data_IF_963705327497
#
_entry.id   IF_963705327497
#
_cell.length_a   1.000
_cell.length_b   1.000
_cell.length_c   1.000
_cell.angle_alpha   90.00
_cell.angle_beta   90.00
_cell.angle_gamma   90.00
#
_symmetry.space_group_name_H-M   'P 1'
#
loop_
_entity.id
_entity.type
_entity.pdbx_description
1 polymer ?
#
# COMPACT_ATOMS: atom_id res chain seq x y z
N UNK A 1 21.30 1.34 -1.67
CA UNK A 1 21.65 2.48 -1.59
C UNK A 1 20.09 3.16 -2.46
N UNK A 2 20.14 2.58 -4.28
CA UNK A 2 19.25 3.49 -4.61
C UNK A 2 17.57 3.57 -4.29
N UNK A 3 17.18 2.58 -3.54
CA UNK A 3 16.40 2.59 -2.74
C UNK A 3 15.87 3.85 -1.88
N UNK A 4 16.84 3.42 -0.96
CA UNK A 4 17.11 5.34 -0.07
C UNK A 4 17.22 6.40 -0.76
N UNK A 5 17.91 6.21 -2.12
CA UNK A 5 18.02 7.66 -2.68
C UNK A 5 16.91 8.17 -3.38
N UNK A 6 16.08 6.96 -3.89
CA UNK A 6 14.43 7.07 -4.40
C UNK A 6 13.64 7.45 -3.31
N UNK A 7 13.64 7.02 -2.12
CA UNK A 7 12.82 7.42 -0.84
C UNK A 7 13.59 8.97 -0.77
N UNK A 8 14.56 9.99 -0.85
CA UNK A 8 14.44 10.76 -0.16
C UNK A 8 14.11 11.83 -1.34
N UNK A 9 14.26 11.50 -2.14
CA UNK A 9 13.72 11.91 -3.78
C UNK A 9 12.06 12.20 -3.17
N UNK A 10 11.30 11.30 -3.12
CA UNK A 10 10.03 11.15 -2.62
C UNK A 10 9.14 11.84 -1.28
N UNK A 11 9.81 12.19 -0.46
CA UNK A 11 9.69 12.59 0.99
C UNK A 11 10.31 13.92 0.36
N UNK A 12 11.35 14.62 -0.33
CA UNK A 12 11.45 16.10 -0.27
C UNK A 12 10.57 16.16 -1.16
N UNK A 13 9.84 15.67 -2.47
CA UNK A 13 8.58 16.63 -3.17
C UNK A 13 7.53 16.08 -2.18
N UNK A 14 7.04 15.59 -1.38
CA UNK A 14 6.03 15.38 -0.37
C UNK A 14 5.96 16.45 0.33
N UNK A 15 6.96 17.19 1.41
CA UNK A 15 7.23 17.76 2.38
C UNK A 15 7.18 19.40 1.69
N UNK A 16 7.44 19.40 -0.17
CA UNK A 16 7.40 20.69 -0.83
C UNK A 16 6.13 20.78 -0.50
N UNK A 17 4.89 19.33 -1.27
CA UNK A 17 3.71 19.62 -1.59
C UNK A 17 2.82 19.85 -0.15
N UNK A 18 3.38 19.31 0.67
CA UNK A 18 2.68 19.70 2.31
C UNK A 18 3.41 20.96 2.94
N UNK A 19 4.45 21.49 2.16
CA UNK A 19 5.33 23.19 2.61
C UNK A 19 3.84 24.28 1.99
N UNK A 20 3.63 23.94 0.28
CA UNK A 20 2.85 25.08 -0.24
C UNK A 20 1.42 24.76 0.17
N UNK A 21 0.86 23.54 0.68
CA UNK A 21 -0.56 23.27 1.50
C UNK A 21 -0.61 24.28 2.24
N UNK A 22 0.52 24.08 3.40
CA UNK A 22 0.49 24.74 4.82
C UNK A 22 0.27 26.25 4.56
N UNK A 23 0.73 27.16 3.65
CA UNK A 23 1.34 28.17 3.19
C UNK A 23 -0.14 28.90 2.75
N UNK A 24 -0.98 27.83 1.31
CA UNK A 24 -1.85 28.26 1.10
C UNK A 24 -3.39 28.14 1.90
N UNK A 25 -3.25 27.01 2.77
CA UNK A 25 -4.38 27.31 3.92
C UNK A 25 -3.90 28.18 5.39
N UNK A 26 -2.85 29.35 4.82
CA UNK A 26 -2.93 29.70 6.26
C UNK A 26 -2.09 29.50 7.61
N UNK A 27 -1.78 28.46 7.74
CA UNK A 27 -1.52 27.31 8.49
C UNK A 27 0.16 27.80 8.90
N UNK A 28 0.59 27.88 10.11
CA UNK A 28 1.71 28.32 10.51
C UNK A 28 2.52 26.83 10.41
N UNK A 29 2.55 25.83 9.45
CA UNK A 29 3.59 24.73 9.95
C UNK A 29 5.10 24.98 9.23
N UNK A 30 5.89 24.47 10.89
CA UNK A 30 7.48 24.62 9.84
C UNK A 30 7.39 23.03 9.34
N UNK A 31 7.69 22.74 8.28
CA UNK A 31 8.03 21.73 7.21
C UNK A 31 9.36 21.67 7.08
N UNK A 32 10.26 21.04 7.70
CA UNK A 32 11.65 21.07 7.40
C UNK A 32 11.98 21.00 6.08
N UNK A 33 13.26 21.51 5.34
CA UNK A 33 13.12 21.41 3.93
C UNK A 33 12.87 21.86 2.88
N UNK A 34 11.43 22.77 3.36
CA UNK A 34 10.51 22.89 1.63
C UNK A 34 10.58 24.58 1.35
N UNK A 35 11.92 25.51 2.21
CA UNK A 35 11.59 26.54 2.38
C UNK A 35 11.80 27.28 1.17
N UNK A 36 12.92 27.66 0.54
CA UNK A 36 12.97 28.11 -1.05
C UNK A 36 12.46 27.89 -2.40
N UNK A 37 11.62 26.27 -2.43
CA UNK A 37 11.45 26.33 -3.48
C UNK A 37 9.55 25.98 -3.23
N UNK A 38 8.83 26.14 -2.25
CA UNK A 38 7.72 26.37 -1.72
C UNK A 38 7.62 27.96 -1.85
N UNK A 39 8.36 29.21 -2.04
CA UNK A 39 8.56 30.40 -2.17
C UNK A 39 8.35 30.34 -3.80
N UNK A 40 9.15 30.12 -4.54
CA UNK A 40 9.51 29.83 -6.48
C UNK A 40 7.95 29.17 -6.51
N UNK A 41 7.20 27.94 -6.38
CA UNK A 41 6.37 27.47 -6.51
C UNK A 41 5.04 28.46 -6.08
N UNK A 42 4.88 29.02 -5.76
CA UNK A 42 3.81 30.09 -4.68
C UNK A 42 3.76 31.44 -5.72
N UNK A 43 5.02 31.79 -6.32
CA UNK A 43 5.05 32.76 -6.99
C UNK A 43 4.90 32.48 -8.78
N UNK A 44 4.70 31.48 -9.01
CA UNK A 44 4.33 30.39 -10.16
C UNK A 44 2.63 30.21 -10.12
N UNK A 45 1.84 30.11 -9.07
CA UNK A 45 0.73 29.51 -8.66
C UNK A 45 -0.31 29.96 -8.18
N UNK A 46 -0.15 31.56 -7.96
CA UNK A 46 -0.95 32.68 -7.50
C UNK A 46 -1.46 33.29 -8.10
N UNK A 47 -2.83 33.60 -8.18
CA UNK A 47 -4.01 33.52 -7.53
C UNK A 47 -4.57 32.04 -7.45
N UNK A 48 -4.25 31.22 -6.48
CA UNK A 48 -5.37 30.20 -6.24
C UNK A 48 -6.02 30.09 -5.17
N UNK A 49 -7.27 29.47 -5.52
CA UNK A 49 -7.85 29.13 -3.92
C UNK A 49 -7.04 27.73 -3.65
N UNK A 50 -7.38 27.29 -1.85
CA UNK A 50 -7.39 26.64 -1.26
C UNK A 50 -8.20 25.40 -1.71
N UNK A 51 -9.34 25.24 -2.41
CA UNK A 51 -9.89 24.24 -2.92
C UNK A 51 -9.06 23.98 -4.47
N UNK A 52 -8.27 24.96 -5.26
CA UNK A 52 -8.44 24.62 -6.46
C UNK A 52 -6.61 23.88 -6.02
N UNK A 53 -5.82 24.48 -5.59
CA UNK A 53 -4.82 24.54 -4.64
C UNK A 53 -4.75 22.41 -4.33
N UNK A 54 -5.94 22.27 -3.42
CA UNK A 54 -5.90 20.93 -2.66
C UNK A 54 -6.20 20.05 -3.90
N UNK A 55 -6.82 20.25 -4.95
CA UNK A 55 -7.01 19.64 -6.41
C UNK A 55 -5.76 19.28 -7.38
N UNK A 56 -5.27 20.25 -7.13
CA UNK A 56 -3.50 20.17 -7.56
C UNK A 56 -2.99 19.39 -7.16
N UNK A 57 -2.65 19.42 -6.01
CA UNK A 57 -1.71 18.85 -4.96
C UNK A 57 -2.35 17.09 -5.08
N UNK A 58 -3.66 16.61 -5.40
CA UNK A 58 -4.20 15.68 -5.28
C UNK A 58 -3.44 14.92 -6.20
N UNK A 59 -3.59 15.53 -7.18
CA UNK A 59 -3.76 15.25 -9.44
C UNK A 59 -1.66 15.00 -9.11
N UNK A 60 -1.31 16.00 -8.42
CA UNK A 60 0.15 15.60 -8.59
C UNK A 60 0.86 14.71 -7.66
N UNK A 61 0.37 14.27 -6.37
CA UNK A 61 0.46 13.09 -5.73
C UNK A 61 0.07 11.82 -6.83
N UNK A 62 -1.28 11.90 -7.33
CA UNK A 62 -1.24 10.55 -7.81
C UNK A 62 -0.49 10.53 -9.29
N UNK A 63 -0.28 11.55 -10.17
CA UNK A 63 0.57 11.25 -11.63
C UNK A 63 2.15 10.47 -10.73
N UNK A 64 2.31 11.41 -10.02
CA UNK A 64 3.37 10.95 -9.35
C UNK A 64 3.61 9.22 -9.10
N UNK A 65 2.66 9.10 -8.20
CA UNK A 65 2.13 7.69 -7.93
C UNK A 65 2.39 6.52 -8.86
N UNK A 66 1.37 7.16 -9.95
CA UNK A 66 1.10 5.97 -10.93
C UNK A 66 2.54 6.26 -11.74
N UNK A 67 3.42 7.25 -11.79
CA UNK A 67 4.56 7.15 -13.13
C UNK A 67 5.30 6.50 -12.59
N UNK A 68 5.84 6.63 -10.86
CA UNK A 68 6.78 5.46 -10.46
C UNK A 68 6.46 4.80 -10.28
N UNK A 69 5.09 3.83 -10.23
CA UNK A 69 4.56 2.87 -10.21
C UNK A 69 4.87 2.23 -11.74
N UNK A 70 4.48 3.06 -12.55
CA UNK A 70 4.74 2.00 -13.94
C UNK A 70 6.28 2.18 -14.85
N UNK A 71 7.12 3.18 -14.07
CA UNK A 71 8.49 3.01 -14.11
C UNK A 71 9.30 1.99 -13.34
N UNK A 72 8.69 1.41 -12.30
CA UNK A 72 8.94 0.12 -11.55
C UNK A 72 8.77 -0.91 -11.90
N UNK A 73 7.84 -1.16 -12.64
CA UNK A 73 6.47 -1.92 -13.37
C UNK A 73 7.41 -2.47 -15.07
N UNK A 74 7.94 -1.25 -15.52
CA UNK A 74 9.04 -0.92 -17.15
C UNK A 74 10.21 -1.80 -16.54
N UNK A 75 10.49 -1.48 -15.28
CA UNK A 75 12.09 -1.95 -14.50
C UNK A 75 12.14 -3.26 -14.36
N UNK A 76 10.54 -4.26 -13.95
CA UNK A 76 10.62 -5.70 -13.77
C UNK A 76 10.01 -6.27 -15.33
N UNK A 77 10.15 -5.79 -16.09
CA UNK A 77 9.49 -6.18 -17.39
C UNK A 77 10.43 -7.46 -17.85
N UNK A 78 12.00 -7.27 -18.54
CA UNK A 78 12.72 -8.00 -18.74
C UNK A 78 13.13 -9.46 -18.15
N UNK A 79 12.83 -8.95 -16.62
CA UNK A 79 13.01 -10.10 -15.94
C UNK A 79 11.84 -11.14 -15.58
N UNK A 80 10.54 -10.01 -15.55
CA UNK A 80 9.56 -10.96 -15.62
C UNK A 80 9.42 -11.95 -16.24
N UNK A 81 9.79 -11.70 -17.88
CA UNK A 81 9.31 -12.68 -19.00
C UNK A 81 10.64 -13.93 -18.88
N UNK A 82 11.62 -13.84 -17.88
CA UNK A 82 12.33 -14.40 -17.87
C UNK A 82 12.89 -15.40 -17.08
N UNK A 83 11.67 -15.38 -16.05
CA UNK A 83 11.55 -16.00 -14.92
C UNK A 83 11.12 -17.46 -14.74
N UNK A 84 11.62 -18.15 -14.60
CA UNK A 84 11.03 -19.82 -14.87
C UNK A 84 9.96 -20.19 -13.51
N UNK A 85 9.14 -20.99 -14.60
CA UNK A 85 8.17 -21.32 -13.05
C UNK A 85 8.81 -22.93 -12.14
N UNK A 86 9.21 -22.55 -10.92
CA UNK A 86 10.08 -23.24 -10.48
C UNK A 86 8.40 -23.60 -9.03
N UNK A 87 8.92 -24.74 -8.56
CA UNK A 87 8.54 -25.03 -7.64
C UNK A 87 8.43 -24.78 -6.09
N UNK A 88 9.97 -23.91 -5.81
CA UNK A 88 10.37 -22.99 -5.28
C UNK A 88 9.44 -21.29 -5.86
N UNK A 89 9.45 -20.33 -4.49
CA UNK A 89 9.05 -19.33 -4.34
C UNK A 89 10.42 -18.67 -5.19
N UNK A 90 9.80 -17.65 -6.02
CA UNK A 90 10.74 -17.38 -7.23
C UNK A 90 11.04 -15.69 -6.90
N UNK A 91 12.36 -15.73 -6.60
CA UNK A 91 12.51 -14.00 -6.20
C UNK A 91 13.05 -13.28 -7.32
N UNK A 92 12.68 -12.14 -7.88
CA UNK A 92 12.79 -11.18 -8.48
C UNK A 92 14.55 -10.65 -8.53
N UNK A 93 15.15 -11.06 -9.39
CA UNK A 93 16.36 -10.24 -9.85
C UNK A 93 16.22 -8.49 -9.06
N UNK A 94 17.23 -7.92 -8.80
CA UNK A 94 17.30 -6.54 -8.21
C UNK A 94 17.92 -5.80 -9.41
N UNK A 95 16.20 -4.99 -9.62
CA UNK A 95 16.45 -3.98 -10.87
C UNK A 95 16.53 -2.54 -10.40
N UNK A 96 17.85 -2.16 -10.79
CA UNK A 96 18.05 -0.43 -10.08
C UNK A 96 16.88 0.66 -10.65
N UNK A 97 16.30 0.44 -11.85
CA UNK A 97 14.78 1.21 -11.79
C UNK A 97 13.64 0.88 -10.71
N UNK A 98 13.34 -0.09 -10.81
CA UNK A 98 12.09 -0.59 -9.81
C UNK A 98 12.79 0.00 -8.48
N UNK A 99 13.72 -0.56 -7.88
CA UNK A 99 14.34 -0.23 -6.16
C UNK A 99 14.15 1.35 -6.72
N UNK A 100 14.57 2.62 -7.04
CA UNK A 100 14.59 3.75 -6.92
C UNK A 100 13.46 4.34 -6.94
N UNK A 101 12.33 3.69 -7.75
CA UNK A 101 10.71 4.08 -8.06
C UNK A 101 9.82 3.89 -6.53
N UNK A 102 10.24 2.40 -6.30
CA UNK A 102 9.54 1.99 -5.09
C UNK A 102 9.61 2.41 -3.93
N UNK A 103 11.83 3.20 -3.65
CA UNK A 103 11.66 4.18 -2.95
C UNK A 103 10.92 5.33 -3.39
N UNK A 104 10.81 5.91 -3.61
CA UNK A 104 10.05 7.51 -4.53
C UNK A 104 8.97 7.08 -3.85
N UNK A 105 8.24 5.92 -4.09
CA UNK A 105 6.71 5.44 -3.83
C UNK A 105 6.71 6.00 -1.74
N UNK A 106 7.59 4.80 -1.54
CA UNK A 106 7.55 5.00 0.13
C UNK A 106 8.03 5.86 0.24
N UNK A 107 9.04 6.82 -0.28
CA UNK A 107 8.88 8.28 0.24
C UNK A 107 7.90 9.24 0.18
N UNK A 108 7.73 9.22 -0.84
CA UNK A 108 6.72 10.10 -1.08
C UNK A 108 4.82 10.02 0.18
N UNK A 109 4.72 9.15 0.26
CA UNK A 109 3.44 8.44 0.84
C UNK A 109 4.25 8.77 2.57
N UNK A 110 5.64 8.18 2.81
CA UNK A 110 5.79 8.63 4.26
C UNK A 110 6.14 10.38 4.61
N UNK A 111 6.26 11.34 3.28
CA UNK A 111 6.13 12.93 3.73
C UNK A 111 4.99 13.20 3.74
N UNK A 112 3.75 12.38 3.18
CA UNK A 112 2.52 12.70 2.85
C UNK A 112 1.45 12.86 4.33
N UNK A 113 1.95 11.29 4.79
CA UNK A 113 1.80 11.05 6.49
C UNK A 113 2.04 11.99 7.06
N UNK A 114 3.41 12.48 6.99
CA UNK A 114 3.81 13.26 7.98
C UNK A 114 3.52 14.55 7.65
N UNK A 115 3.12 15.37 6.10
CA UNK A 115 2.62 16.30 6.20
C UNK A 115 0.97 16.51 6.58
N UNK A 116 0.20 15.55 6.22
CA UNK A 116 -1.01 15.67 6.71
C UNK A 116 -1.30 15.87 8.21
N UNK A 117 -0.99 15.11 9.11
CA UNK A 117 -0.48 15.08 10.49
C UNK A 117 -0.08 16.28 10.96
N UNK A 118 0.99 16.72 10.19
CA UNK A 118 1.90 18.33 10.89
C UNK A 118 0.76 19.31 10.93
N UNK A 119 -0.50 19.39 9.65
CA UNK A 119 -0.94 20.83 9.81
C UNK A 119 -2.37 20.71 10.40
N UNK A 120 -2.37 19.43 11.23
CA UNK A 120 -3.45 19.39 12.34
C UNK A 120 -2.33 20.05 13.59
N UNK A 121 -3.97 20.81 14.63
CA UNK A 121 -3.22 21.19 15.63
C UNK A 121 -2.93 20.08 16.72
N UNK A 122 -1.86 19.71 17.36
CA UNK A 122 -0.90 18.89 18.58
C UNK A 122 -0.37 17.61 17.53
N UNK A 123 -1.00 17.90 16.05
CA UNK A 123 -0.80 16.31 15.16
C UNK A 123 1.09 16.20 14.67
N UNK A 124 1.73 17.32 15.61
CA UNK A 124 3.24 17.08 14.65
C UNK A 124 3.96 15.73 15.45
N UNK A 125 4.03 15.25 16.52
CA UNK A 125 4.51 14.15 16.79
C UNK A 125 4.23 12.76 16.20
N UNK A 126 2.72 12.48 16.27
CA UNK A 126 1.85 11.75 15.48
C UNK A 126 3.07 11.58 14.15
N UNK A 127 2.71 12.75 13.40
CA UNK A 127 3.40 12.91 12.28
C UNK A 127 4.77 12.38 11.96
N UNK A 128 5.55 12.54 13.03
CA UNK A 128 6.62 12.62 13.02
C UNK A 128 7.03 11.07 13.02
N UNK A 129 6.40 10.43 13.83
CA UNK A 129 6.34 8.94 14.23
C UNK A 129 5.50 8.14 12.64
N UNK A 130 4.88 9.02 12.25
CA UNK A 130 4.21 7.80 11.09
C UNK A 130 5.12 7.77 9.76
N UNK A 131 5.00 9.15 9.58
CA UNK A 131 6.80 9.67 8.56
C UNK A 131 7.87 8.55 8.63
N UNK A 132 8.40 8.53 9.74
CA UNK A 132 9.24 7.51 10.69
C UNK A 132 9.70 6.12 9.77
N UNK A 133 8.47 5.74 10.81
CA UNK A 133 7.80 4.31 10.54
C UNK A 133 7.66 4.06 8.99
N UNK A 134 6.78 4.42 8.62
CA UNK A 134 6.79 4.63 6.85
C UNK A 134 8.06 4.92 5.91
N UNK A 135 8.89 5.42 6.32
CA UNK A 135 9.99 5.48 5.78
C UNK A 135 11.12 4.58 5.85
N UNK A 136 11.11 4.04 7.00
CA UNK A 136 12.03 3.10 7.48
C UNK A 136 11.78 1.37 6.58
N UNK A 137 10.37 1.62 5.94
CA UNK A 137 9.97 0.70 5.00
C UNK A 137 11.68 0.89 3.47
N UNK A 138 12.20 1.93 3.38
CA UNK A 138 13.31 1.77 2.18
C UNK A 138 14.91 1.11 2.68
N UNK A 139 14.85 0.62 3.75
CA UNK A 139 15.59 0.02 4.60
C UNK A 139 15.54 -1.53 4.72
N UNK A 140 16.18 -2.39 3.71
CA UNK A 140 15.62 -3.83 3.58
C UNK A 140 15.90 -4.61 4.77
N UNK A 141 16.86 -4.23 5.39
CA UNK A 141 16.87 -4.96 7.25
C UNK A 141 15.93 -4.55 8.14
N UNK A 142 15.16 -3.57 7.75
CA UNK A 142 14.26 -3.06 8.67
C UNK A 142 12.61 -3.41 7.81
N UNK A 143 12.58 -3.56 6.82
CA UNK A 143 10.84 -4.02 6.26
C UNK A 143 11.48 -5.40 5.86
N UNK A 144 11.94 -6.17 6.59
CA UNK A 144 12.20 -7.62 6.02
C UNK A 144 12.16 -8.14 8.03
N UNK A 145 11.82 -7.23 8.87
CA UNK A 145 11.79 -7.73 10.31
C UNK A 145 10.79 -7.43 10.36
N UNK A 146 9.91 -9.06 11.19
CA UNK A 146 8.77 -9.24 11.62
C UNK A 146 8.22 -8.41 12.27
N UNK A 147 8.74 -7.96 13.44
CA UNK A 147 8.45 -6.81 14.56
C UNK A 147 8.04 -5.38 13.91
N UNK A 148 8.89 -5.14 12.77
CA UNK A 148 8.88 -3.91 12.03
C UNK A 148 7.25 -3.94 11.39
N UNK A 149 7.05 -5.34 10.72
CA UNK A 149 5.93 -5.29 9.49
C UNK A 149 4.69 -5.26 10.68
N UNK A 150 4.74 -5.75 11.86
CA UNK A 150 3.74 -5.34 13.33
C UNK A 150 3.48 -3.88 13.01
N UNK A 151 4.63 -3.34 13.76
CA UNK A 151 4.23 -1.90 13.57
C UNK A 151 3.38 -1.29 12.56
N UNK A 152 4.29 -1.41 11.70
CA UNK A 152 3.61 -0.89 10.41
C UNK A 152 2.53 -0.83 10.07
N UNK A 153 1.77 -2.26 10.05
CA UNK A 153 0.09 -2.86 10.14
C UNK A 153 -0.31 -2.16 10.72
N UNK A 154 0.17 -2.17 12.38
CA UNK A 154 -0.73 -1.52 13.17
C UNK A 154 -1.05 0.59 13.37
N UNK A 155 0.17 0.85 12.62
CA UNK A 155 0.00 2.20 12.64
C UNK A 155 -0.56 2.70 11.16
N UNK A 156 -1.02 1.79 9.91
CA UNK A 156 -1.92 1.59 9.13
C UNK A 156 -2.92 2.49 9.54
N UNK A 157 -3.55 1.93 10.43
CA UNK A 157 -4.71 2.71 11.23
C UNK A 157 -4.74 4.14 10.91
N UNK A 158 -3.48 4.70 11.51
CA UNK A 158 -3.52 6.18 11.46
C UNK A 158 -2.72 6.97 10.38
N UNK A 159 -2.34 6.01 8.78
CA UNK A 159 -1.94 6.57 7.71
C UNK A 159 -2.90 7.20 7.06
N UNK A 160 -2.91 8.84 6.67
CA UNK A 160 -3.65 9.44 5.78
C UNK A 160 -3.63 8.70 4.38
N UNK A 161 -2.61 8.09 4.13
CA UNK A 161 -2.37 7.89 2.77
C UNK A 161 -3.04 6.01 2.59
N UNK A 162 -2.78 5.70 4.00
CA UNK A 162 -4.21 4.62 3.91
C UNK A 162 -5.22 4.53 3.90
N UNK A 163 -5.46 5.81 4.26
CA UNK A 163 -7.25 6.15 4.03
C UNK A 163 -8.00 6.08 2.98
N UNK A 164 -7.64 5.81 1.76
CA UNK A 164 -8.25 6.07 0.60
C UNK A 164 -8.73 4.74 0.06
N UNK A 165 -8.28 3.79 0.84
CA UNK A 165 -8.50 2.02 0.75
C UNK A 165 -9.62 1.62 1.93
N UNK A 166 -8.92 1.84 3.34
CA UNK A 166 -9.47 1.73 4.47
C UNK A 166 -10.76 1.77 5.08
N UNK A 167 -11.32 3.18 4.43
CA UNK A 167 -12.51 3.10 4.74
C UNK A 167 -13.86 1.84 3.68
N UNK A 168 -13.33 2.13 2.18
CA UNK A 168 -13.81 1.00 1.42
C UNK A 168 -13.71 -0.33 2.35
N UNK A 169 -12.51 -0.96 2.67
CA UNK A 169 -12.27 -1.44 3.83
C UNK A 169 -13.25 -2.13 4.35
N UNK A 170 -13.63 -0.97 5.28
CA UNK A 170 -14.61 -1.27 6.34
C UNK A 170 -16.08 -1.14 5.75
N UNK A 171 -16.77 -0.26 4.77
CA UNK A 171 -17.62 -0.73 4.19
C UNK A 171 -17.75 -1.86 3.59
N UNK A 172 -16.87 -2.50 3.11
CA UNK A 172 -17.49 -3.95 2.69
C UNK A 172 -17.33 -4.64 3.49
N UNK A 173 -16.14 -5.03 4.68
CA UNK A 173 -16.37 -5.37 5.86
C UNK A 173 -18.16 -5.79 6.52
N UNK A 174 -18.38 -4.87 6.44
CA UNK A 174 -19.91 -4.17 7.49
C UNK A 174 -21.00 -5.27 6.87
N UNK A 175 -20.76 -4.84 5.18
CA UNK A 175 -21.80 -5.50 4.13
C UNK A 175 -21.66 -6.94 3.89
N UNK A 176 -20.30 -7.37 4.06
CA UNK A 176 -20.03 -9.22 4.00
C UNK A 176 -20.36 -9.17 5.39
N UNK A 177 -19.93 -8.79 6.48
CA UNK A 177 -20.44 -9.68 7.61
C UNK A 177 -21.65 -10.09 8.11
N UNK A 178 -22.69 -10.00 7.91
CA UNK A 178 -23.46 -10.42 8.24
C UNK A 178 -23.69 -11.97 7.47
N UNK A 179 -23.51 -12.03 5.92
CA UNK A 179 -23.41 -13.02 5.57
C UNK A 179 -22.53 -14.29 5.43
N UNK A 180 -21.51 -13.95 6.04
CA UNK A 180 -20.12 -14.18 6.35
C UNK A 180 -20.49 -15.05 7.60
N UNK A 181 -21.14 -14.36 8.34
CA UNK A 181 -21.30 -15.14 10.06
C UNK A 181 -22.39 -16.03 9.56
N UNK A 182 -23.72 -15.81 9.03
CA UNK A 182 -24.89 -16.45 8.40
C UNK A 182 -24.11 -18.00 7.99
N UNK A 183 -23.23 -17.69 6.79
CA UNK A 183 -22.31 -19.14 6.09
C UNK A 183 -21.98 -20.19 7.62
N UNK A 184 -20.31 -19.12 8.01
CA UNK A 184 -19.87 -19.99 8.77
C UNK A 184 -19.87 -19.47 10.13
N UNK A 185 -20.59 -19.00 10.68
CA UNK A 185 -20.73 -18.42 12.28
C UNK A 185 -19.46 -17.31 12.56
N UNK A 186 -19.16 -17.21 14.26
CA UNK A 186 -17.67 -16.96 14.24
C UNK A 186 -16.46 -17.50 13.37
N UNK A 187 -16.18 -18.32 12.61
CA UNK A 187 -15.26 -19.10 12.10
C UNK A 187 -15.05 -18.29 11.06
N UNK A 188 -16.00 -17.23 10.28
CA UNK A 188 -16.00 -16.78 8.90
C UNK A 188 -14.77 -15.65 9.42
N UNK A 189 -14.20 -15.08 10.38
CA UNK A 189 -13.61 -13.79 11.34
C UNK A 189 -11.99 -14.35 11.39
N UNK A 190 -11.06 -13.83 11.13
CA UNK A 190 -9.69 -13.93 12.41
C UNK A 190 -9.03 -12.47 11.81
N UNK A 191 -8.42 -12.41 13.16
CA UNK A 191 -7.47 -11.12 13.16
C UNK A 191 -6.01 -11.67 13.46
N UNK A 192 -5.53 -10.68 11.94
CA UNK A 192 -3.92 -11.47 11.61
C UNK A 192 -3.69 -10.02 12.13
N UNK A 193 -2.70 -10.28 13.85
CA UNK A 193 -2.35 -9.42 14.86
C UNK A 193 -0.55 -9.20 13.90
N UNK A 194 -0.48 -9.58 12.50
CA UNK A 194 1.11 -9.61 12.74
C UNK A 194 1.04 -7.70 11.64
N UNK A 195 -0.19 -7.70 10.66
CA UNK A 195 -0.75 -7.07 9.90
C UNK A 195 -1.63 -5.80 10.67
N UNK A 196 -1.99 -6.46 11.52
CA UNK A 196 -3.12 -5.71 12.22
C UNK A 196 -4.66 -5.80 11.01
N UNK A 197 -4.72 -6.74 10.57
CA UNK A 197 -5.29 -6.97 9.41
C UNK A 197 -6.74 -8.04 10.03
N UNK A 198 -7.97 -7.55 9.49
CA UNK A 198 -9.49 -7.88 9.50
C UNK A 198 -9.48 -9.03 8.71
N UNK A 199 -9.79 -10.19 8.57
CA UNK A 199 -9.82 -11.39 7.67
C UNK A 199 -11.42 -11.85 7.67
N UNK A 200 -12.01 -12.04 6.70
CA UNK A 200 -13.07 -12.31 6.52
C UNK A 200 -12.91 -13.60 5.55
N UNK A 201 -13.77 -14.42 5.37
CA UNK A 201 -13.73 -15.72 4.27
C UNK A 201 -15.56 -15.78 3.92
N UNK A 202 -15.86 -16.29 2.90
CA UNK A 202 -17.43 -16.49 2.61
C UNK A 202 -18.27 -15.35 2.46
N UNK A 203 -19.23 -15.23 2.64
CA UNK A 203 -20.37 -14.06 2.44
C UNK A 203 -20.48 -13.84 1.01
N UNK A 204 -20.65 -12.49 0.33
CA UNK A 204 -20.58 -12.10 -0.72
C UNK A 204 -19.84 -12.36 -1.66
N UNK A 205 -18.42 -12.57 -0.94
CA UNK A 205 -17.28 -13.42 -1.76
C UNK A 205 -17.46 -14.82 -2.40
N UNK A 206 -17.92 -15.44 -1.49
CA UNK A 206 -18.31 -16.66 -1.51
C UNK A 206 -19.66 -17.57 -2.27
N UNK A 207 -20.64 -16.11 -2.32
CA UNK A 207 -21.64 -16.53 -3.39
C UNK A 207 -21.69 -15.85 -4.55
N UNK A 208 -20.67 -15.02 -4.84
CA UNK A 208 -20.32 -14.55 -6.23
C UNK A 208 -19.51 -15.52 -7.18
N UNK A 209 -19.18 -16.46 -6.32
CA UNK A 209 -18.27 -17.36 -7.19
C UNK A 209 -17.38 -17.02 -7.73
N UNK A 210 -16.45 -15.87 -6.70
CA UNK A 210 -15.56 -15.24 -6.60
C UNK A 210 -14.12 -16.55 -6.43
N UNK A 211 -13.02 -16.21 -6.91
CA UNK A 211 -11.86 -17.18 -6.43
C UNK A 211 -10.80 -16.64 -5.98
N UNK A 212 -10.28 -16.63 -5.41
CA UNK A 212 -8.94 -16.64 -4.58
C UNK A 212 -8.90 -15.48 -3.22
N UNK A 213 -8.15 -14.41 -3.02
CA UNK A 213 -8.39 -13.00 -2.09
C UNK A 213 -8.46 -12.01 -2.55
N UNK A 214 -9.03 -10.60 -2.29
CA UNK A 214 -8.68 -9.37 -1.92
C UNK A 214 -8.33 -8.74 -0.69
N UNK A 215 -7.66 -7.44 -0.70
CA UNK A 215 -7.49 -6.88 -0.17
C UNK A 215 -7.86 -5.20 0.05
N UNK A 216 -8.47 -4.79 1.02
CA UNK A 216 -8.77 -2.98 1.18
C UNK A 216 -8.84 -2.22 2.53
N UNK A 217 -7.59 -2.10 2.43
CA UNK A 217 -6.66 -1.73 3.45
C UNK A 217 -6.15 -2.36 4.33
N UNK A 218 -6.76 -2.75 5.98
CA UNK A 218 -6.40 -3.55 7.17
C UNK A 218 -7.78 -4.87 6.60
N UNK A 219 -8.16 -5.05 5.84
CA UNK A 219 -9.71 -5.99 5.52
C UNK A 219 -8.86 -6.96 4.22
N UNK A 220 -9.49 -8.30 4.64
CA UNK A 220 -9.00 -9.09 3.31
C UNK A 220 -10.23 -10.05 3.15
N UNK A 221 -10.51 -10.42 2.40
CA UNK A 221 -11.88 -11.11 1.82
C UNK A 221 -11.33 -12.65 0.98
N UNK A 222 -11.70 -13.51 1.59
CA UNK A 222 -11.03 -14.12 1.18
C UNK A 222 -12.09 -15.62 0.49
N UNK A 223 -12.03 -15.72 -0.48
CA UNK A 223 -13.27 -17.12 -1.16
C UNK A 223 -13.09 -18.10 -0.53
N UNK A 224 -14.06 -18.82 -0.35
CA UNK A 224 -13.76 -20.27 0.56
C UNK A 224 -13.64 -21.10 -0.90
N UNK A 225 -12.82 -21.92 -0.61
CA UNK A 225 -12.43 -23.06 -1.79
C UNK A 225 -13.51 -23.91 -1.72
N UNK A 226 -14.02 -24.81 -3.37
CA UNK A 226 -15.09 -25.47 -3.41
C UNK A 226 -15.18 -26.43 -2.81
N UNK A 227 -16.27 -26.77 -1.95
CA UNK A 227 -16.41 -28.04 -1.29
C UNK A 227 -15.51 -27.89 0.06
N UNK A 228 -15.42 -26.75 0.61
CA UNK A 228 -15.27 -26.10 2.07
C UNK A 228 -16.31 -26.31 2.87
N UNK A 229 -16.52 -27.03 3.59
CA UNK A 229 -17.60 -27.49 4.91
C UNK A 229 -17.51 -26.79 6.20
N UNK A 230 -18.01 -25.98 6.92
CA UNK A 230 -17.80 -25.14 7.81
C UNK A 230 -16.83 -25.21 9.35
N UNK A 231 -16.29 -26.85 8.97
CA UNK A 231 -15.55 -27.38 9.43
C UNK A 231 -14.21 -27.01 9.37
N UNK A 232 -13.79 -26.56 8.50
CA UNK A 232 -12.71 -26.39 6.93
C UNK A 232 -12.54 -25.35 7.11
N UNK A 233 -13.32 -24.25 7.44
CA UNK A 233 -12.68 -22.57 7.31
C UNK A 233 -11.22 -22.46 8.07
N UNK A 234 -11.18 -22.50 8.57
CA UNK A 234 -9.42 -22.75 8.68
C UNK A 234 -8.68 -22.66 7.63
N UNK A 235 -9.09 -24.31 6.63
CA UNK A 235 -8.39 -23.76 5.22
C UNK A 235 -8.55 -22.66 4.52
N UNK A 236 -9.29 -21.94 4.71
CA UNK A 236 -9.09 -20.34 3.40
C UNK A 236 -8.37 -19.64 4.30
N UNK A 237 -8.34 -19.24 5.26
CA UNK A 237 -7.65 -18.54 6.49
C UNK A 237 -5.77 -19.44 6.38
N UNK A 238 -5.77 -20.64 6.40
CA UNK A 238 -4.85 -21.34 6.24
C UNK A 238 -4.64 -22.35 4.73
N UNK A 239 -5.47 -21.25 3.83
CA UNK A 239 -4.59 -21.87 2.59
C UNK A 239 -3.22 -21.34 2.25
N UNK A 240 -2.49 -22.15 2.18
CA UNK A 240 -0.41 -21.88 2.12
C UNK A 240 -0.53 -20.85 1.23
N UNK A 241 0.09 -19.35 1.80
CA UNK A 241 0.26 -18.21 1.49
C UNK A 241 -0.76 -17.12 0.71
N UNK A 242 -2.24 -17.47 0.80
CA UNK A 242 -2.81 -16.99 0.17
C UNK A 242 -2.82 -15.59 1.08
N UNK A 243 -3.60 -16.00 2.24
CA UNK A 243 -4.13 -14.97 3.39
C UNK A 243 -2.53 -13.82 3.61
N UNK A 244 -1.54 -15.03 3.72
CA UNK A 244 -0.21 -14.23 3.95
C UNK A 244 0.15 -13.47 2.74
N UNK A 245 -0.02 -13.48 1.85
CA UNK A 245 -0.34 -12.52 0.37
C UNK A 245 -1.07 -11.23 0.69
N UNK A 246 -2.56 -11.77 1.06
CA UNK A 246 -3.73 -10.46 1.00
C UNK A 246 -3.14 -9.79 2.48
N UNK A 247 -2.71 -9.93 3.08
CA UNK A 247 -2.05 -9.54 4.46
C UNK A 247 -0.99 -8.85 4.21
N UNK A 248 0.15 -9.38 3.61
CA UNK A 248 1.26 -8.82 2.63
C UNK A 248 0.85 -7.13 2.01
N UNK A 249 -0.70 -7.65 1.59
CA UNK A 249 -1.34 -6.37 0.67
C UNK A 249 -1.64 -5.05 1.49
N UNK A 250 -1.98 -5.39 3.19
CA UNK A 250 -1.88 -4.12 4.19
C UNK A 250 -0.85 -3.35 4.59
N UNK A 251 0.78 -4.39 4.29
CA UNK A 251 1.81 -3.57 4.48
C UNK A 251 2.09 -2.80 3.63
N UNK A 252 1.65 -3.60 2.40
CA UNK A 252 2.08 -2.64 1.11
C UNK A 252 1.45 -1.25 1.44
N UNK A 253 -0.17 -1.16 1.34
CA UNK A 253 -1.13 0.06 1.16
C UNK A 253 -0.45 0.76 2.78
N UNK A 254 0.36 0.67 3.91
CA UNK A 254 0.92 1.41 4.75
C UNK A 254 1.97 2.20 4.22
N UNK A 255 3.01 0.86 3.14
CA UNK A 255 4.54 1.96 3.16
C UNK A 255 4.59 2.45 1.91
N UNK A 256 3.34 2.44 0.70
CA UNK A 256 3.22 2.96 -0.91
C UNK A 256 1.78 4.02 -0.70
N UNK A 257 0.90 3.42 0.38
CA UNK A 257 -0.01 4.58 0.55
C UNK A 257 -1.29 4.27 -0.46
N UNK A 258 -2.33 4.42 -0.76
CA UNK A 258 -3.82 3.59 -0.81
C UNK A 258 -3.93 3.69 -2.49
N UNK A 259 -3.32 5.33 -3.29
CA UNK A 259 -2.93 5.49 -4.90
C UNK A 259 -2.18 4.40 -5.39
N UNK A 260 -0.87 3.60 -4.53
CA UNK A 260 -0.57 2.90 -5.03
C UNK A 260 -1.67 1.73 -5.50
N UNK A 261 -2.48 1.44 -3.97
CA UNK A 261 -3.49 0.12 -4.42
C UNK A 261 -4.32 0.05 -5.36
N UNK A 262 -4.61 1.43 -5.51
CA UNK A 262 -5.62 1.77 -6.75
C UNK A 262 -5.20 1.50 -8.00
N UNK A 263 -3.59 1.51 -8.24
CA UNK A 263 -3.40 2.27 -9.22
C UNK A 263 -2.96 0.75 -10.01
N UNK A 264 -2.50 -0.35 -8.62
CA UNK A 264 -2.68 -1.78 -8.87
C UNK A 264 -3.37 -2.53 -9.06
N UNK A 265 -4.90 -1.89 -8.58
CA UNK A 265 -6.00 -2.74 -8.64
C UNK A 265 -6.27 -2.64 -10.51
N UNK A 266 -5.93 -1.59 -10.58
CA UNK A 266 -6.79 -1.30 -12.66
C UNK A 266 -5.36 -2.42 -12.97
N UNK A 267 -4.18 -2.24 -12.52
CA UNK A 267 -2.91 -2.89 -13.30
C UNK A 267 -3.20 -4.49 -13.82
N UNK A 268 -3.60 -4.72 -12.51
CA UNK A 268 -4.38 -6.45 -12.30
C UNK A 268 -5.49 -6.88 -13.08
N UNK A 269 -6.89 -5.86 -12.72
CA UNK A 269 -8.05 -5.99 -13.49
C UNK A 269 -8.16 -5.64 -14.50
N UNK A 270 -7.69 -4.52 -15.23
CA UNK A 270 -8.31 -3.55 -16.34
C UNK A 270 -7.59 -4.05 -17.86
N UNK A 271 -8.55 -4.55 -18.40
CA UNK A 271 -7.90 -4.34 -20.08
C UNK A 271 -7.70 -3.24 -20.69
N UNK A 272 -6.41 -3.27 -21.20
CA UNK A 272 -5.57 -3.74 -22.19
C UNK A 272 -4.55 -4.10 -20.94
N UNK A 273 -4.54 -4.05 -20.08
CA UNK A 273 -2.90 -3.55 -19.34
C UNK A 273 -3.26 -4.76 -17.97
N UNK A 274 -4.12 -5.57 -18.03
CA UNK A 274 -4.77 -6.39 -16.87
C UNK A 274 -3.55 -7.40 -16.60
N UNK A 275 -2.31 -7.71 -16.05
CA UNK A 275 -1.49 -8.36 -15.49
C UNK A 275 -1.48 -9.25 -14.42
N UNK A 276 -2.17 -9.55 -14.03
CA UNK A 276 -2.95 -10.43 -12.94
C UNK A 276 -2.16 -10.62 -11.90
N UNK A 277 -1.63 -11.42 -11.25
CA UNK A 277 -0.47 -12.02 -10.39
C UNK A 277 0.70 -11.19 -10.63
N UNK A 278 1.04 -10.78 -12.09
CA UNK A 278 2.28 -10.16 -12.46
C UNK A 278 2.08 -8.90 -12.05
N UNK A 279 0.99 -8.48 -11.95
CA UNK A 279 0.70 -6.81 -11.38
C UNK A 279 2.08 -6.47 -10.50
N UNK A 280 2.38 -5.17 -10.58
CA UNK A 280 3.44 -4.90 -9.74
C UNK A 280 3.57 -4.82 -7.87
N UNK A 281 1.93 -4.36 -7.88
CA UNK A 281 0.69 -4.57 -6.74
C UNK A 281 1.10 -5.97 -6.17
N UNK A 282 0.97 -6.89 -6.95
CA UNK A 282 0.94 -8.42 -6.63
C UNK A 282 2.22 -8.86 -6.26
N UNK A 283 3.19 -8.28 -7.24
CA UNK A 283 4.74 -9.55 -7.06
C UNK A 283 4.94 -8.61 -5.51
N UNK A 284 4.83 -7.24 -4.92
CA UNK A 284 5.91 -7.04 -3.89
C UNK A 284 4.97 -7.45 -2.53
N UNK A 285 3.45 -7.67 -2.14
CA UNK A 285 2.82 -8.63 -1.01
C UNK A 285 2.97 -9.59 -1.19
N UNK A 286 3.56 -10.50 -2.32
CA UNK A 286 3.97 -11.95 -2.45
C UNK A 286 5.09 -12.04 -1.65
N UNK A 287 6.36 -10.85 -1.60
CA UNK A 287 7.23 -11.28 -0.63
C UNK A 287 7.04 -11.32 1.11
N UNK A 288 5.90 -11.44 1.33
CA UNK A 288 5.57 -11.34 2.89
C UNK A 288 5.90 -12.57 3.08
N UNK A 289 5.51 -13.71 2.25
CA UNK A 289 5.76 -14.88 2.54
C UNK A 289 5.11 -15.58 1.15
N UNK A 290 6.49 -15.94 0.76
CA UNK A 290 6.19 -16.10 -0.95
C UNK A 290 5.40 -17.26 -1.13
N UNK A 291 4.65 -17.99 -2.11
CA UNK A 291 4.06 -18.95 -2.55
C UNK A 291 4.69 -19.76 -3.92
N UNK A 292 4.74 -20.61 -3.68
CA UNK A 292 5.87 -21.61 -4.61
C UNK A 292 4.63 -21.30 -5.87
N UNK A 293 5.68 -20.84 -6.94
CA UNK A 293 4.92 -21.08 -8.72
C UNK A 293 4.81 -19.82 -8.09
N UNK A 294 5.29 -18.66 -7.64
CA UNK A 294 4.72 -16.86 -8.19
C UNK A 294 6.24 -16.36 -7.68
N UNK A 295 6.59 -15.38 -8.69
CA UNK A 295 7.54 -13.86 -8.50
C UNK A 295 7.30 -13.09 -7.54
N UNK A 296 8.06 -12.33 -6.81
CA UNK A 296 8.10 -11.68 -6.21
C UNK A 296 9.24 -10.67 -5.89
N UNK A 297 8.86 -9.37 -5.65
CA UNK A 297 10.10 -8.35 -5.71
C UNK A 297 10.60 -8.48 -3.75
N UNK A 298 11.63 -8.61 -3.76
CA UNK A 298 12.05 -8.75 -2.09
C UNK A 298 11.74 -7.28 -1.50
N UNK A 299 10.87 -7.42 -0.75
CA UNK A 299 10.29 -5.88 0.16
C UNK A 299 10.61 -6.91 1.84
N UNK A 300 9.40 -7.65 1.80
CA UNK A 300 9.08 -8.06 3.38
C UNK A 300 9.50 -9.77 3.43
N UNK A 301 10.49 -10.26 2.51
CA UNK A 301 11.19 -11.19 2.72
C UNK A 301 12.81 -11.15 2.35
#
# INVERSE_FOLDING_TARGET
>A
MRLFLGGLVGLFVALVIAGVTATILGIPAVLPGSGPLVGLILALILPLSPAEWLLIAFFTVALFTVFAYVLATIGLLPVIASTPISAAPTPLPVSPLEETMRGFMIGLTAGLNFGIWALLPFGLPIAIVLGLVCFAAVFTLISRNLFYQGILGWLSWLMPMSYFVTPLGILFFLINLPFALGAFGFAALRFDARTSTIETTGGLSGITGFRGGFNLGNFTFLATAPGVVPATVQTAFGAPGLSAHETGHTLTIAAFGGLYHWTGAVDENVPPFRRLVLAYSELVPESHFPRSGLPHVRVWS
#
